data_IF_066095810466
#
_entry.id   IF_066095810466
#
_cell.length_a   1.000
_cell.length_b   1.000
_cell.length_c   1.000
_cell.angle_alpha   90.00
_cell.angle_beta   90.00
_cell.angle_gamma   90.00
#
_symmetry.space_group_name_H-M   'P 1'
#
loop_
_entity.id
_entity.type
_entity.pdbx_description
1 polymer ?
#
# COMPACT_ATOMS: atom_id res chain seq x y z
N UNK A 1 14.15 -8.01 -12.91
CA UNK A 1 12.99 -8.74 -11.55
C UNK A 1 12.92 -9.90 -12.59
N UNK A 2 12.82 -11.39 -11.82
CA UNK A 2 13.21 -12.65 -12.42
C UNK A 2 11.99 -12.87 -12.19
N UNK A 3 10.95 -13.69 -12.95
CA UNK A 3 9.62 -14.02 -13.47
C UNK A 3 8.81 -14.44 -11.91
N UNK A 4 9.91 -15.22 -10.95
CA UNK A 4 9.34 -15.66 -9.95
C UNK A 4 9.12 -14.74 -9.08
N UNK A 5 9.92 -13.45 -8.91
CA UNK A 5 9.86 -12.53 -8.34
C UNK A 5 8.48 -11.57 -8.41
N UNK A 6 8.06 -11.22 -9.88
CA UNK A 6 7.16 -10.93 -10.36
C UNK A 6 6.08 -11.71 -10.00
N UNK A 7 5.86 -12.92 -9.88
CA UNK A 7 4.70 -14.01 -9.56
C UNK A 7 4.17 -13.55 -7.85
N UNK A 8 5.18 -13.18 -7.35
CA UNK A 8 5.31 -13.11 -5.66
C UNK A 8 4.67 -11.82 -5.40
N UNK A 9 5.31 -10.65 -5.53
CA UNK A 9 4.81 -9.15 -6.10
C UNK A 9 2.84 -9.45 -6.14
N UNK A 10 3.46 -9.86 -7.76
CA UNK A 10 1.10 -9.64 -8.16
C UNK A 10 0.40 -10.70 -7.27
N UNK A 11 0.45 -11.70 -6.61
CA UNK A 11 0.19 -12.50 -5.65
C UNK A 11 -0.18 -11.76 -4.53
N UNK A 12 0.40 -10.76 -4.01
CA UNK A 12 0.30 -10.12 -2.57
C UNK A 12 -0.53 -9.24 -2.87
N UNK A 13 -0.40 -8.60 -4.12
CA UNK A 13 -1.13 -7.55 -4.27
C UNK A 13 -2.62 -8.52 -4.42
N UNK A 14 -3.09 -9.15 -5.09
CA UNK A 14 -4.54 -10.44 -5.18
C UNK A 14 -4.77 -10.34 -3.62
N UNK A 15 -3.81 -11.11 -3.23
CA UNK A 15 -4.38 -10.98 -1.64
C UNK A 15 -4.79 -10.03 -0.69
N UNK A 16 -3.88 -8.61 -1.15
CA UNK A 16 -4.37 -7.66 -0.52
C UNK A 16 -5.63 -6.76 -0.90
N UNK A 17 -6.26 -6.92 -2.05
CA UNK A 17 -7.18 -6.21 -2.67
C UNK A 17 -8.66 -7.14 -2.41
N UNK A 18 -8.37 -8.66 -2.00
CA UNK A 18 -9.23 -9.84 -1.51
C UNK A 18 -9.51 -9.35 -0.28
N UNK A 19 -8.26 -9.11 0.40
CA UNK A 19 -8.51 -8.54 2.29
C UNK A 19 -9.27 -7.47 2.35
N UNK A 20 -9.02 -6.59 1.39
CA UNK A 20 -9.57 -4.80 1.87
C UNK A 20 -11.15 -4.90 1.44
N UNK A 21 -11.52 -5.95 0.06
CA UNK A 21 -13.01 -6.18 0.08
C UNK A 21 -13.96 -6.90 0.80
N UNK A 22 -13.16 -7.98 1.45
CA UNK A 22 -13.47 -8.97 2.60
C UNK A 22 -13.86 -7.60 3.64
N UNK A 23 -13.05 -6.44 4.03
CA UNK A 23 -13.68 -5.00 4.95
C UNK A 23 -14.00 -4.42 4.64
N UNK A 24 -14.74 -4.31 3.62
CA UNK A 24 -15.71 -3.31 3.22
C UNK A 24 -15.20 -2.22 2.09
N UNK A 25 -14.11 -2.54 1.76
CA UNK A 25 -13.39 -1.60 0.29
C UNK A 25 -13.92 -2.16 -0.61
N UNK A 26 -15.24 -2.45 -1.02
CA UNK A 26 -15.58 -3.45 -2.63
C UNK A 26 -15.33 -2.66 -3.58
N UNK A 27 -14.54 -1.32 -3.89
CA UNK A 27 -13.71 -0.81 -4.99
C UNK A 27 -12.52 -0.89 -4.97
N UNK A 28 -11.59 -1.90 -4.07
CA UNK A 28 -10.36 -2.02 -4.03
C UNK A 28 -10.01 -2.52 -5.14
N UNK A 29 -9.13 -2.01 -6.28
CA UNK A 29 -8.44 -2.95 -6.95
C UNK A 29 -6.80 -2.56 -7.23
N UNK A 30 -6.29 -3.79 -8.06
CA UNK A 30 -4.67 -3.67 -8.89
C UNK A 30 -4.74 -2.48 -9.41
N UNK A 31 -3.74 -1.09 -9.13
CA UNK A 31 -3.66 -0.37 -10.33
C UNK A 31 -2.75 -1.40 -11.69
N UNK A 32 -3.21 -0.65 -12.70
CA UNK A 32 -2.51 -1.51 -13.89
C UNK A 32 -0.83 -1.09 -14.12
N UNK A 33 -0.03 -1.87 -14.74
CA UNK A 33 0.90 -1.32 -15.36
C UNK A 33 1.11 -0.38 -16.18
N UNK A 34 2.15 0.16 -16.20
CA UNK A 34 2.51 0.91 -17.45
C UNK A 34 1.34 2.40 -17.43
N UNK A 35 1.03 2.92 -16.30
CA UNK A 35 0.73 4.30 -15.98
C UNK A 35 1.74 5.23 -15.97
N UNK A 36 1.25 6.66 -16.93
CA UNK A 36 2.03 7.38 -16.78
C UNK A 36 2.74 7.92 -15.57
N UNK A 37 2.18 7.97 -14.93
CA UNK A 37 2.94 8.16 -13.13
C UNK A 37 2.38 6.90 -12.09
N UNK A 38 3.42 6.56 -11.79
CA UNK A 38 3.39 6.11 -10.55
C UNK A 38 2.15 6.40 -9.25
N UNK A 39 1.00 5.42 -8.83
CA UNK A 39 0.15 5.99 -8.05
C UNK A 39 -0.02 4.93 -6.56
N UNK A 40 1.18 3.97 -6.64
CA UNK A 40 0.94 3.14 -5.61
C UNK A 40 -0.02 2.08 -6.62
N UNK A 41 0.06 0.57 -5.56
CA UNK A 41 -0.27 -0.72 -6.34
C UNK A 41 -2.04 -0.82 -6.33
N UNK A 42 -2.70 -0.14 -5.25
CA UNK A 42 -4.25 0.11 -4.97
C UNK A 42 -4.96 1.10 -5.89
N UNK A 43 -5.52 0.73 -6.25
CA UNK A 43 -6.94 2.12 -6.64
C UNK A 43 -8.67 1.52 -5.48
N UNK A 44 -9.14 2.48 -5.56
CA UNK A 44 -10.75 2.55 -5.35
C UNK A 44 -10.83 2.26 -4.12
N UNK A 45 -10.49 3.33 -2.98
CA UNK A 45 -10.30 3.89 -2.02
C UNK A 45 -9.33 5.41 -2.14
N UNK A 46 -10.62 6.24 -2.50
CA UNK A 46 -10.58 7.47 -2.17
C UNK A 46 -9.45 7.92 -1.56
N UNK A 47 -8.51 9.27 -2.12
CA UNK A 47 -7.66 9.84 -1.43
C UNK A 47 -6.20 9.23 -0.55
N UNK A 48 -5.80 8.13 -0.50
CA UNK A 48 -5.14 6.60 0.18
C UNK A 48 -4.52 5.61 -1.15
N UNK A 49 -3.58 6.14 -0.60
CA UNK A 49 -2.22 5.60 -1.61
C UNK A 49 -1.59 4.06 -0.73
N UNK A 50 -1.84 3.25 -1.36
CA UNK A 50 -1.23 1.93 -0.73
C UNK A 50 -0.36 1.37 -1.65
N UNK A 51 0.94 1.07 -1.13
CA UNK A 51 2.32 0.20 -1.60
C UNK A 51 2.89 -0.48 -1.53
N UNK A 52 2.52 -2.04 -1.91
CA UNK A 52 3.10 -3.37 -1.29
C UNK A 52 4.06 -4.10 -1.71
N UNK A 53 5.03 -4.48 -0.61
CA UNK A 53 5.98 -4.94 -0.38
C UNK A 53 5.95 -6.86 0.23
N UNK A 54 6.67 -7.63 -0.77
CA UNK A 54 6.42 -8.67 -0.57
C UNK A 54 8.33 -9.39 -0.48
N UNK A 55 8.91 -8.77 0.70
CA UNK A 55 10.08 -8.99 0.53
C UNK A 55 10.84 -9.45 1.84
N UNK A 56 11.87 -10.09 1.44
CA UNK A 56 12.72 -11.03 2.26
C UNK A 56 13.52 -10.33 3.44
N UNK A 57 13.58 -9.51 3.23
CA UNK A 57 14.91 -8.11 3.21
C UNK A 57 13.81 -6.69 3.84
N UNK A 58 14.21 -5.98 4.65
CA UNK A 58 13.45 -4.82 4.47
C UNK A 58 14.22 -3.75 4.07
N UNK A 59 13.70 -3.00 3.42
CA UNK A 59 14.33 -1.50 2.91
C UNK A 59 13.43 -0.78 3.07
N UNK A 60 13.04 -0.28 4.45
CA UNK A 60 11.93 0.71 4.59
C UNK A 60 12.28 2.19 4.21
N UNK A 61 13.81 2.56 4.37
CA UNK A 61 13.95 3.97 3.96
C UNK A 61 13.42 4.44 2.30
N UNK A 62 13.69 3.12 1.37
CA UNK A 62 13.14 3.14 -0.06
C UNK A 62 12.17 2.86 -0.54
N UNK A 63 11.04 1.69 0.37
CA UNK A 63 9.88 2.15 0.29
C UNK A 63 9.10 3.62 0.47
N UNK A 64 9.41 3.81 1.76
CA UNK A 64 8.86 4.96 2.05
C UNK A 64 9.11 6.38 1.29
N UNK A 65 10.52 6.44 0.68
CA UNK A 65 10.83 7.23 -0.30
C UNK A 65 9.70 7.24 -2.09
N UNK A 66 9.72 6.01 -1.93
CA UNK A 66 8.12 5.59 -2.99
C UNK A 66 7.32 6.26 -2.90
N UNK A 67 7.02 5.77 -1.61
CA UNK A 67 5.53 5.86 -1.44
C UNK A 67 5.01 7.40 -1.18
N UNK A 68 6.09 8.31 -0.83
CA UNK A 68 5.88 9.76 -0.85
C UNK A 68 5.64 10.15 -2.28
N UNK A 69 6.33 9.39 -3.61
CA UNK A 69 6.00 9.85 -4.71
C UNK A 69 4.61 9.85 -5.02
N UNK A 70 4.70 8.67 -4.96
CA UNK A 70 3.10 7.56 -5.20
C UNK A 70 1.84 8.77 -5.28
N UNK A 71 1.82 9.36 -3.39
CA UNK A 71 0.65 10.23 -2.58
C UNK A 71 0.95 10.98 -3.46
N UNK A 72 1.85 11.81 -3.82
CA UNK A 72 2.01 12.97 -4.48
C UNK A 72 1.16 12.85 -6.21
N UNK A 73 1.88 11.83 -6.51
CA UNK A 73 0.62 11.53 -7.82
C UNK A 73 -0.12 11.38 -7.97
N UNK A 74 -1.00 10.84 -6.67
CA UNK A 74 -2.05 10.35 -6.53
C UNK A 74 -3.10 11.30 -6.21
N UNK A 75 -2.31 12.59 -5.77
CA UNK A 75 -2.93 13.46 -4.64
C UNK A 75 -3.55 12.95 -3.46
N UNK A 76 -2.64 11.87 -3.06
CA UNK A 76 -3.72 11.58 -1.52
C UNK A 76 -3.03 12.52 -0.30
N UNK A 77 -4.26 11.96 0.63
CA UNK A 77 -3.32 12.84 1.98
C UNK A 77 -3.33 11.90 2.86
N UNK A 78 -3.48 10.74 2.62
CA UNK A 78 -2.75 9.84 3.16
C UNK A 78 -1.91 8.54 2.89
N UNK A 79 -1.20 7.55 3.12
CA UNK A 79 -0.87 6.29 2.34
C UNK A 79 0.28 6.09 3.12
N UNK A 80 0.29 4.45 3.01
CA UNK A 80 1.42 3.27 3.64
C UNK A 80 1.27 2.26 2.80
N UNK A 81 2.87 1.99 3.26
CA UNK A 81 3.78 0.51 2.82
C UNK A 81 3.18 -0.71 3.32
N UNK A 82 1.91 -1.52 2.97
CA UNK A 82 1.70 -2.45 3.62
C UNK A 82 2.42 -3.31 3.33
N UNK A 83 3.41 -4.05 4.05
CA UNK A 83 4.23 -5.04 3.52
C UNK A 83 4.13 -6.28 4.78
N UNK A 84 4.63 -7.51 3.84
CA UNK A 84 4.05 -8.92 4.46
C UNK A 84 5.06 -9.07 5.80
N UNK A 85 4.41 -9.55 6.93
CA UNK A 85 5.29 -10.53 7.88
C UNK A 85 5.78 -11.15 7.55
N UNK A 86 7.00 -11.80 7.31
CA UNK A 86 7.32 -12.79 7.51
C UNK A 86 6.87 -14.36 7.98
N UNK A 87 6.38 -15.07 7.23
CA UNK A 87 5.73 -16.40 8.02
C UNK A 87 4.37 -16.22 7.70
N UNK A 88 3.95 -15.27 7.99
CA UNK A 88 2.43 -14.86 7.82
C UNK A 88 1.70 -14.62 6.51
N UNK A 89 0.50 -15.68 6.57
CA UNK A 89 -0.13 -15.94 5.17
C UNK A 89 -1.80 -14.52 4.89
N UNK A 90 -1.62 -14.36 6.50
CA UNK A 90 -3.55 -13.48 6.72
C UNK A 90 -2.38 -12.13 6.58
N UNK A 91 -3.22 -11.37 5.75
CA UNK A 91 -2.75 -9.97 5.23
C UNK A 91 -3.37 -9.27 6.50
N UNK A 92 -3.97 -9.46 7.65
CA UNK A 92 -4.44 -8.56 8.59
C UNK A 92 -3.08 -8.72 9.45
N UNK A 93 -2.46 -9.56 9.41
CA UNK A 93 -1.06 -9.80 10.46
C UNK A 93 -0.07 -8.88 9.68
N UNK A 94 -0.07 -8.35 8.40
CA UNK A 94 0.87 -7.52 7.72
C UNK A 94 1.21 -5.99 8.58
N UNK A 95 2.30 -5.54 8.34
CA UNK A 95 2.91 -4.27 8.67
C UNK A 95 2.17 -3.12 7.76
N UNK A 96 1.57 -2.11 8.52
CA UNK A 96 1.74 -0.70 7.62
C UNK A 96 2.42 0.24 8.13
N UNK A 97 3.02 0.74 7.22
CA UNK A 97 4.69 1.47 7.53
C UNK A 97 4.19 2.96 6.79
N UNK A 98 4.52 4.04 7.52
CA UNK A 98 4.28 5.59 7.01
C UNK A 98 4.75 6.36 7.41
N UNK A 99 5.03 7.33 6.91
CA UNK A 99 5.70 8.04 7.65
C UNK A 99 5.38 8.85 9.08
N UNK A 100 6.21 9.65 10.03
CA UNK A 100 5.05 10.05 11.47
C UNK A 100 3.66 11.27 11.13
N UNK A 101 4.60 12.03 9.94
CA UNK A 101 3.56 13.21 9.26
C UNK A 101 2.32 12.77 9.06
N UNK A 102 2.39 11.48 8.19
CA UNK A 102 1.14 11.05 7.19
C UNK A 102 0.46 10.30 8.41
N UNK A 103 0.84 9.78 9.23
CA UNK A 103 0.31 8.65 10.81
C UNK A 103 -0.54 10.12 11.47
N UNK A 104 -0.34 11.06 11.90
CA UNK A 104 -0.79 12.05 12.19
C UNK A 104 -1.46 12.30 11.37
N UNK A 105 -1.40 12.83 9.90
CA UNK A 105 -3.04 13.40 9.50
C UNK A 105 -4.16 12.31 9.44
N UNK A 106 -3.41 11.01 9.39
CA UNK A 106 -4.84 10.08 9.86
C UNK A 106 -5.11 10.05 10.97
N UNK A 107 -4.44 10.27 12.00
CA UNK A 107 -4.83 10.22 13.73
C UNK A 107 -5.84 11.50 13.89
N UNK A 108 -5.86 12.76 13.18
CA UNK A 108 -6.62 13.86 12.47
C UNK A 108 -7.82 13.57 12.51
N UNK A 109 -7.67 13.01 11.10
CA UNK A 109 -8.94 12.89 10.44
C UNK A 109 -9.72 11.95 11.15
N UNK A 110 -9.19 10.52 11.87
CA UNK A 110 -10.15 9.95 12.66
C UNK A 110 -10.63 10.11 13.86
N UNK A 111 -10.21 11.48 14.21
CA UNK A 111 -10.54 11.83 15.70
C UNK A 111 -11.18 13.62 14.91
N UNK A 112 -11.24 13.52 13.83
CA UNK A 112 -12.18 14.92 13.66
C UNK A 112 -11.62 16.32 13.49
N UNK A 113 -10.29 16.59 13.49
CA UNK A 113 -9.76 17.34 13.86
C UNK A 113 -8.91 17.95 12.38
N UNK A 114 -9.55 17.76 11.26
CA UNK A 114 -8.64 18.20 9.59
C UNK A 114 -10.45 19.07 9.21
#
# INVERSE_FOLDING_TARGET
MSSASKRKGSGAERDVVAWLKANGYLYADRRLAGATLDKGDISGIPGVTIEIKNHARLDLAGWIAELEIEMKNDGAWTGTVLHKRKGKGDVGEWYATMPAKVWLALLKQADGKT
#
